data_IF_673758540999
#
_entry.id   IF_673758540999
#
_cell.length_a   1.000
_cell.length_b   1.000
_cell.length_c   1.000
_cell.angle_alpha   90.00
_cell.angle_beta   90.00
_cell.angle_gamma   90.00
#
_symmetry.space_group_name_H-M   'P 1'
#
loop_
_entity.id
_entity.type
_entity.pdbx_description
1 polymer ?
#
# COMPACT_ATOMS: atom_id res chain seq x y z
N UNK A 1 6.93 19.39 -19.17
CA UNK A 1 6.11 19.64 -19.29
C UNK A 1 4.80 20.14 -18.26
N UNK A 2 4.35 21.31 -18.49
CA UNK A 2 3.34 21.63 -17.10
C UNK A 2 2.00 21.16 -17.15
N UNK A 3 1.48 20.93 -15.81
CA UNK A 3 -0.12 20.37 -15.70
C UNK A 3 -0.85 21.51 -14.69
N UNK A 4 -1.91 21.28 -14.86
CA UNK A 4 -2.90 22.41 -13.92
C UNK A 4 -3.96 21.59 -13.40
N UNK A 5 -3.79 21.61 -12.29
CA UNK A 5 -4.94 20.89 -11.32
C UNK A 5 -5.92 21.97 -10.91
N UNK A 6 -7.70 21.90 -11.01
CA UNK A 6 -8.17 23.06 -10.04
C UNK A 6 -9.12 21.99 -9.65
N UNK A 7 -9.75 22.47 -8.26
CA UNK A 7 -10.88 21.65 -7.81
C UNK A 7 -12.58 22.30 -8.03
N UNK A 8 -12.49 23.28 -8.80
CA UNK A 8 -13.51 24.21 -9.01
C UNK A 8 -14.37 24.39 -7.86
N UNK A 9 -13.85 24.66 -6.73
CA UNK A 9 -14.35 25.28 -5.72
C UNK A 9 -14.48 27.13 -5.62
N UNK A 10 -15.63 27.17 -5.39
CA UNK A 10 -15.73 28.89 -5.39
C UNK A 10 -16.37 28.95 -3.86
N UNK A 11 -15.47 29.63 -3.28
CA UNK A 11 -16.11 30.50 -1.80
C UNK A 11 -16.41 31.88 -3.03
N UNK A 12 -17.93 32.66 -2.79
CA UNK A 12 -18.52 33.33 -3.46
C UNK A 12 -17.73 34.80 -3.94
N UNK A 13 -16.67 34.67 -3.77
CA UNK A 13 -15.35 36.36 -4.20
C UNK A 13 -14.55 35.90 -4.74
N UNK A 14 -13.77 34.85 -4.99
CA UNK A 14 -12.08 35.01 -5.71
C UNK A 14 -11.86 33.83 -6.74
N UNK A 15 -12.13 34.06 -7.93
CA UNK A 15 -12.11 33.06 -9.04
C UNK A 15 -10.63 32.53 -9.19
N UNK A 16 -9.87 32.98 -7.96
CA UNK A 16 -8.19 32.42 -9.00
C UNK A 16 -7.31 31.56 -7.73
N UNK A 17 -7.99 31.36 -6.64
CA UNK A 17 -7.11 30.42 -5.94
C UNK A 17 -7.12 28.83 -5.75
N UNK A 18 -8.10 28.53 -6.60
CA UNK A 18 -8.31 26.76 -6.46
C UNK A 18 -7.84 26.18 -8.00
N UNK A 19 -6.35 26.72 -8.29
CA UNK A 19 -5.65 26.52 -10.11
C UNK A 19 -4.12 26.27 -8.86
N UNK A 20 -3.56 24.21 -9.18
CA UNK A 20 -1.82 24.50 -8.80
C UNK A 20 -1.57 24.16 -10.27
N UNK A 21 -0.38 25.24 -10.34
CA UNK A 21 0.19 24.40 -11.28
C UNK A 21 1.43 23.54 -10.97
N UNK A 22 1.89 22.16 -11.82
CA UNK A 22 2.82 21.23 -11.13
C UNK A 22 3.43 21.37 -12.66
N UNK A 23 4.82 21.15 -12.25
CA UNK A 23 5.84 20.70 -13.62
C UNK A 23 6.39 18.76 -13.58
N UNK A 24 6.61 18.09 -14.11
CA UNK A 24 7.27 17.09 -14.53
C UNK A 24 8.62 16.67 -13.68
N UNK A 25 9.02 17.39 -13.12
CA UNK A 25 10.26 17.45 -12.01
C UNK A 25 9.84 18.02 -10.91
N UNK A 26 8.30 18.20 -10.59
CA UNK A 26 8.48 18.28 -9.09
C UNK A 26 7.13 17.14 -8.39
N UNK A 27 6.93 15.96 -10.00
CA UNK A 27 5.84 15.41 -9.72
C UNK A 27 6.47 14.27 -9.18
N UNK A 28 6.72 13.59 -7.86
CA UNK A 28 6.67 12.75 -6.84
C UNK A 28 5.38 12.41 -6.39
N UNK A 29 4.45 11.42 -6.38
CA UNK A 29 4.20 11.46 -4.93
C UNK A 29 4.94 11.13 -3.55
N UNK A 30 5.38 12.23 -3.22
CA UNK A 30 6.33 11.87 -2.08
C UNK A 30 5.44 11.93 -0.71
N UNK A 31 4.79 10.26 -0.85
CA UNK A 31 3.86 10.13 0.32
C UNK A 31 4.78 10.53 1.87
N UNK A 32 3.61 11.79 2.30
CA UNK A 32 4.49 11.71 4.16
C UNK A 32 4.76 10.54 4.50
N UNK A 33 6.26 10.91 4.76
CA UNK A 33 6.97 9.88 5.64
C UNK A 33 5.97 9.98 7.30
N UNK A 34 4.93 9.08 7.01
CA UNK A 34 4.04 8.58 7.79
C UNK A 34 5.14 7.75 8.90
N UNK A 35 5.75 8.15 9.85
CA UNK A 35 6.24 7.24 10.80
C UNK A 35 4.95 6.77 12.11
N UNK A 36 5.02 5.38 11.97
CA UNK A 36 4.23 4.35 12.50
C UNK A 36 3.17 4.17 11.23
N UNK A 37 2.85 4.32 10.23
CA UNK A 37 2.27 3.70 9.25
C UNK A 37 3.03 2.30 8.12
N UNK A 38 1.76 1.43 8.53
CA UNK A 38 2.22 0.25 7.48
C UNK A 38 1.15 0.07 6.34
N UNK A 39 2.62 -0.58 5.02
CA UNK A 39 1.28 -0.52 3.55
C UNK A 39 1.99 -1.52 3.19
N UNK A 40 0.91 -2.04 2.60
CA UNK A 40 1.32 -3.68 2.07
C UNK A 40 1.02 -3.34 0.39
N UNK A 41 1.78 -3.82 -0.84
CA UNK A 41 1.66 -4.05 -1.81
C UNK A 41 1.89 -4.68 -2.75
N UNK A 42 1.30 -5.20 -3.65
CA UNK A 42 1.78 -6.23 -4.42
C UNK A 42 3.14 -5.93 -5.65
N UNK A 43 4.11 -6.46 -5.72
CA UNK A 43 5.13 -6.25 -5.88
C UNK A 43 5.19 -7.84 -7.44
N UNK A 44 4.89 -6.55 -8.90
CA UNK A 44 4.92 -7.82 -9.93
C UNK A 44 6.10 -9.07 -9.52
N UNK A 45 5.60 -10.21 -9.54
CA UNK A 45 5.97 -11.73 -9.51
C UNK A 45 5.73 -12.38 -8.41
N UNK A 46 4.57 -12.47 -7.85
CA UNK A 46 4.40 -13.62 -6.49
C UNK A 46 4.87 -13.36 -5.15
N UNK A 47 5.13 -12.21 -4.94
CA UNK A 47 5.80 -11.44 -3.93
C UNK A 47 4.88 -10.12 -2.88
N UNK A 48 4.57 -10.41 -1.84
CA UNK A 48 4.50 -8.71 -1.56
C UNK A 48 5.36 -8.28 -0.53
N UNK A 49 5.74 -6.36 -0.91
CA UNK A 49 6.03 -5.97 -0.34
C UNK A 49 5.34 -5.48 0.67
N UNK A 50 6.11 -5.85 2.23
CA UNK A 50 5.53 -4.63 3.51
C UNK A 50 6.47 -3.90 3.91
N UNK A 51 6.25 -2.92 3.56
CA UNK A 51 6.73 -1.31 4.45
C UNK A 51 6.28 -0.80 5.68
N UNK A 52 7.14 -1.17 6.62
CA UNK A 52 6.49 -0.61 8.17
C UNK A 52 7.53 0.76 8.96
N UNK A 53 6.98 1.63 9.06
CA UNK A 53 7.88 2.62 10.17
C UNK A 53 8.36 1.82 11.56
N UNK A 54 7.26 0.87 11.63
CA UNK A 54 7.23 0.69 13.25
C UNK A 54 8.21 -0.76 13.02
N UNK A 55 9.26 -0.93 14.05
CA UNK A 55 9.97 -2.20 14.49
C UNK A 55 9.02 -3.13 15.41
N UNK A 56 9.42 -4.77 15.25
CA UNK A 56 8.85 -5.52 15.75
C UNK A 56 8.12 -6.66 14.96
N UNK A 57 7.77 -8.23 15.51
CA UNK A 57 7.02 -8.97 15.17
C UNK A 57 6.07 -8.57 14.26
N UNK A 58 6.19 -8.79 12.67
CA UNK A 58 5.05 -8.90 11.92
C UNK A 58 4.44 -10.23 11.79
N UNK A 59 2.93 -10.70 11.89
CA UNK A 59 2.35 -11.40 11.31
C UNK A 59 1.50 -11.21 10.23
N UNK A 60 1.93 -12.03 9.26
CA UNK A 60 1.24 -11.81 7.93
C UNK A 60 0.24 -12.97 6.95
N UNK A 61 -0.95 -13.12 7.08
CA UNK A 61 -1.67 -14.29 6.71
C UNK A 61 -2.60 -13.69 5.11
N UNK A 62 -2.31 -14.51 4.55
CA UNK A 62 -2.91 -14.71 2.97
C UNK A 62 -4.22 -15.46 2.78
N UNK A 63 -5.86 -15.40 2.77
CA UNK A 63 -6.78 -15.63 2.61
C UNK A 63 -7.26 -15.39 1.37
N UNK A 64 -7.77 -16.74 0.73
CA UNK A 64 -8.81 -16.30 -0.26
C UNK A 64 -10.38 -16.22 0.00
N UNK A 65 -11.14 -15.64 -0.82
CA UNK A 65 -12.80 -14.88 -1.24
C UNK A 65 -13.45 -16.08 0.10
N UNK A 66 -13.09 -16.87 0.16
CA UNK A 66 -13.95 -18.08 0.96
C UNK A 66 -13.91 -17.87 2.34
N UNK A 67 -12.93 -16.72 2.64
CA UNK A 67 -11.96 -17.08 4.17
C UNK A 67 -11.17 -18.52 4.67
N UNK A 68 -10.91 -19.13 3.55
CA UNK A 68 -10.23 -19.92 3.94
C UNK A 68 -8.41 -19.21 3.56
N UNK A 69 -7.49 -19.50 4.90
CA UNK A 69 -6.11 -19.18 5.15
C UNK A 69 -5.77 -19.87 4.01
N UNK A 70 -4.84 -19.80 2.97
CA UNK A 70 -3.62 -19.81 2.02
C UNK A 70 -2.39 -19.80 2.43
N UNK A 71 -1.99 -18.78 3.05
CA UNK A 71 -0.47 -19.10 3.42
C UNK A 71 -0.73 -18.12 4.90
N UNK A 72 0.46 -18.30 5.64
CA UNK A 72 0.98 -17.54 6.88
C UNK A 72 2.19 -17.00 6.80
N UNK A 73 2.99 -16.27 7.09
CA UNK A 73 4.44 -15.86 7.56
C UNK A 73 4.62 -15.05 8.87
N UNK A 74 6.08 -14.74 9.38
CA UNK A 74 6.21 -13.74 9.95
C UNK A 74 7.52 -13.03 10.04
N UNK A 75 7.70 -12.24 10.57
CA UNK A 75 9.12 -11.66 10.46
C UNK A 75 8.83 -10.59 11.59
N UNK A 76 10.30 -10.32 11.92
CA UNK A 76 10.70 -9.36 12.87
C UNK A 76 11.30 -8.37 12.02
N UNK A 77 10.57 -7.01 12.07
CA UNK A 77 10.50 -5.94 11.39
C UNK A 77 11.90 -5.19 12.01
N UNK A 78 13.22 -4.82 11.47
CA UNK A 78 14.01 -3.57 12.10
C UNK A 78 14.01 -2.69 11.60
N UNK A 79 13.04 -1.95 10.62
CA UNK A 79 12.86 -0.83 9.55
C UNK A 79 12.34 -1.30 8.03
N UNK A 80 12.66 -0.40 7.02
CA UNK A 80 12.52 -0.53 5.79
C UNK A 80 11.24 -0.80 4.97
N UNK A 81 11.26 -2.62 5.26
CA UNK A 81 10.29 -3.25 4.89
C UNK A 81 10.43 -4.52 4.38
N UNK A 82 9.85 -5.61 4.51
CA UNK A 82 10.09 -6.98 4.61
C UNK A 82 8.99 -7.24 3.25
N UNK A 83 10.27 -8.35 2.54
CA UNK A 83 9.43 -8.81 1.10
C UNK A 83 9.61 -10.06 1.25
N UNK A 84 8.09 -10.47 1.05
CA UNK A 84 7.93 -12.61 1.56
C UNK A 84 6.90 -12.86 -0.10
N UNK A 85 7.90 -13.88 -0.89
CA UNK A 85 7.36 -14.75 -1.72
C UNK A 85 6.53 -15.08 -0.95
N UNK A 86 5.36 -15.34 -2.20
CA UNK A 86 3.86 -15.90 -1.88
C UNK A 86 4.15 -17.58 -2.82
N UNK A 87 3.80 -18.88 -2.08
CA UNK A 87 3.37 -19.94 -2.66
C UNK A 87 2.92 -19.83 -3.75
N UNK A 88 3.12 -20.71 -5.03
CA UNK A 88 2.06 -20.85 -6.30
C UNK A 88 0.50 -20.94 -5.61
N UNK A 89 -0.25 -20.33 -6.14
CA UNK A 89 -1.40 -19.64 -5.82
C UNK A 89 -1.99 -19.71 -7.11
N UNK A 90 -3.38 -20.12 -7.48
CA UNK A 90 -4.13 -19.81 -8.24
C UNK A 90 -4.27 -18.06 -8.76
N UNK A 91 -4.60 -17.91 -9.74
CA UNK A 91 -5.15 -16.58 -10.11
C UNK A 91 -5.98 -15.98 -9.37
N UNK A 92 -6.42 -14.80 -8.99
CA UNK A 92 -7.26 -14.64 -8.22
C UNK A 92 -7.07 -12.81 -7.14
N UNK A 93 -8.17 -12.50 -6.88
CA UNK A 93 -8.19 -11.66 -5.44
C UNK A 93 -8.18 -12.66 -4.18
N UNK A 94 -7.05 -12.34 -3.44
CA UNK A 94 -7.10 -12.43 -2.18
C UNK A 94 -7.12 -11.49 -1.16
N UNK A 95 -7.31 -11.92 0.19
CA UNK A 95 -7.36 -10.78 1.78
C UNK A 95 -6.17 -11.35 2.15
N UNK A 96 -4.53 -9.86 2.26
CA UNK A 96 -3.96 -10.16 3.47
C UNK A 96 -4.27 -9.43 4.18
N UNK A 97 -3.95 -10.09 5.12
CA UNK A 97 -3.94 -9.30 6.97
C UNK A 97 -2.79 -9.41 7.51
N UNK A 98 -2.23 -8.32 8.20
CA UNK A 98 -1.15 -8.09 8.63
C UNK A 98 -1.28 -7.50 10.20
N UNK A 99 -0.63 -8.16 11.60
CA UNK A 99 -1.00 -7.83 12.50
C UNK A 99 0.27 -7.31 12.89
N UNK A 100 0.46 -6.00 13.63
CA UNK A 100 1.62 -5.79 14.22
C UNK A 100 1.54 -5.29 15.56
N UNK A 101 2.18 -5.14 16.72
CA UNK A 101 1.97 -4.11 17.62
C UNK A 101 0.31 -3.91 18.16
N UNK A 102 -0.30 -5.36 18.05
CA UNK A 102 -1.64 -4.89 18.24
C UNK A 102 -2.76 -4.65 17.38
N UNK A 103 -2.16 -3.89 15.95
CA UNK A 103 -2.92 -3.48 15.02
C UNK A 103 -3.24 -4.34 14.20
N UNK A 104 -4.16 -4.12 13.89
CA UNK A 104 -4.28 -4.99 12.24
C UNK A 104 -4.58 -3.95 10.81
N UNK A 105 -4.35 -4.72 10.08
CA UNK A 105 -4.45 -4.44 8.67
C UNK A 105 -4.98 -5.15 7.40
N UNK A 106 -5.78 -4.98 6.79
CA UNK A 106 -6.42 -5.97 5.42
C UNK A 106 -6.53 -4.78 4.30
N UNK A 107 -5.80 -5.84 3.37
CA UNK A 107 -5.84 -5.09 1.89
C UNK A 107 -5.93 -6.37 1.05
N UNK A 108 -6.53 -6.05 0.01
CA UNK A 108 -6.95 -6.88 -0.98
C UNK A 108 -5.62 -6.61 -2.27
N UNK A 109 -5.73 -7.99 -2.63
CA UNK A 109 -4.39 -8.21 -3.66
C UNK A 109 -4.87 -9.14 -4.86
N UNK A 110 -4.50 -8.90 -6.28
CA UNK A 110 -4.43 -9.37 -6.90
C UNK A 110 -3.44 -10.54 -7.49
N UNK A 111 -3.43 -11.78 -7.89
CA UNK A 111 -2.30 -12.38 -8.07
C UNK A 111 -2.75 -12.72 -9.39
N UNK A 112 -2.13 -12.35 -9.96
CA UNK A 112 -2.21 -12.52 -12.16
C UNK A 112 -0.94 -13.66 -12.04
N UNK A 113 -1.52 -15.21 -12.81
CA UNK A 113 -0.71 -15.63 -13.92
C UNK A 113 -0.02 -14.86 -15.08
N UNK A 114 0.88 -14.92 -15.21
CA UNK A 114 1.83 -14.44 -16.86
C UNK A 114 1.89 -16.03 -17.58
#
# INVERSE_FOLDING_TARGET
MRGYVATGYSDASFYATDVWEYSSADVGITEPVQAGMTAVYNAYANQVIISSGEKGLLHFDLYDLTGKKCFSAESELQGAGWKQALPTLPGGIYIAALEQGGKRISKKILISKR
#
